data_IF_004630562660
#
_entry.id   IF_004630562660
#
_cell.length_a   1.000
_cell.length_b   1.000
_cell.length_c   1.000
_cell.angle_alpha   90.00
_cell.angle_beta   90.00
_cell.angle_gamma   90.00
#
_symmetry.space_group_name_H-M   'P 1'
#
loop_
_entity.id
_entity.type
_entity.pdbx_description
1 polymer ?
#
# COMPACT_ATOMS: atom_id res chain seq x y z
N UNK A 1 -7.66 -3.97 -28.77
CA UNK A 1 -6.11 -4.59 -29.82
C UNK A 1 -4.97 -4.39 -29.46
N UNK A 2 -4.97 -4.12 -28.62
CA UNK A 2 -3.18 -4.03 -28.45
C UNK A 2 -2.78 -4.86 -26.95
N UNK A 3 -3.82 -5.70 -26.45
CA UNK A 3 -3.20 -6.84 -26.22
C UNK A 3 -2.59 -8.44 -26.63
N UNK A 4 -2.61 -8.38 -27.99
CA UNK A 4 -2.02 -9.16 -29.11
C UNK A 4 -0.31 -8.61 -29.49
N UNK A 5 -0.23 -7.74 -29.35
CA UNK A 5 0.83 -7.12 -29.63
C UNK A 5 2.61 -6.76 -28.64
N UNK A 6 1.97 -7.09 -27.33
CA UNK A 6 2.76 -7.47 -26.17
C UNK A 6 3.39 -8.61 -26.06
N UNK A 7 4.08 -9.57 -26.90
CA UNK A 7 4.74 -10.89 -26.92
C UNK A 7 5.40 -11.05 -25.48
N UNK A 8 4.48 -10.99 -24.27
CA UNK A 8 5.21 -11.78 -23.81
C UNK A 8 5.40 -11.18 -22.35
N UNK A 9 5.29 -9.59 -22.09
CA UNK A 9 5.07 -8.94 -21.26
C UNK A 9 3.68 -8.52 -20.55
N UNK A 10 3.31 -8.80 -19.89
CA UNK A 10 2.25 -8.63 -19.02
C UNK A 10 2.12 -7.03 -19.23
N UNK A 11 0.39 -6.71 -19.34
CA UNK A 11 0.00 -4.98 -19.40
C UNK A 11 0.49 -4.85 -18.05
N UNK A 12 1.52 -3.49 -18.22
CA UNK A 12 2.07 -3.09 -17.65
C UNK A 12 0.67 -1.58 -16.85
N UNK A 13 -0.13 -1.64 -17.46
CA UNK A 13 -0.99 -0.36 -17.13
C UNK A 13 -2.19 -0.19 -16.49
N UNK A 14 -2.46 0.63 -15.43
CA UNK A 14 -3.12 0.85 -14.46
C UNK A 14 -4.53 0.03 -14.13
N UNK A 15 -4.23 -1.15 -14.39
CA UNK A 15 -4.92 -2.15 -13.71
C UNK A 15 -5.36 -2.26 -12.67
N UNK A 16 -6.52 -2.29 -12.22
CA UNK A 16 -7.56 -2.05 -11.04
C UNK A 16 -6.64 -2.96 -9.31
N UNK A 17 -6.47 -2.86 -8.25
CA UNK A 17 -6.12 -4.14 -7.69
C UNK A 17 -6.70 -5.34 -7.61
N UNK A 18 -8.28 -5.23 -7.61
CA UNK A 18 -9.10 -6.63 -7.80
C UNK A 18 -8.74 -7.30 -9.00
N UNK A 19 -7.99 -7.34 -10.24
CA UNK A 19 -7.84 -7.76 -11.62
C UNK A 19 -6.75 -8.10 -11.47
N UNK A 20 -5.87 -7.71 -10.83
CA UNK A 20 -4.22 -8.56 -10.64
C UNK A 20 -3.76 -9.87 -10.69
N UNK A 21 -4.75 -10.44 -9.42
CA UNK A 21 -4.54 -11.76 -9.01
C UNK A 21 -4.83 -13.08 -10.41
N UNK A 22 -6.12 -12.78 -11.02
CA UNK A 22 -6.33 -13.76 -11.63
C UNK A 22 -5.53 -13.29 -13.34
N UNK A 23 -5.19 -12.63 -13.39
CA UNK A 23 -4.49 -11.81 -14.45
C UNK A 23 -2.91 -12.68 -14.66
N UNK A 24 -2.48 -12.47 -13.45
CA UNK A 24 -1.17 -12.95 -13.27
C UNK A 24 -1.25 -14.79 -13.09
N UNK A 25 -2.06 -15.26 -12.73
CA UNK A 25 -2.82 -16.57 -12.49
C UNK A 25 -2.55 -17.28 -13.65
N UNK A 26 -3.18 -16.74 -14.27
CA UNK A 26 -3.59 -16.58 -15.60
C UNK A 26 -2.46 -17.04 -17.01
N UNK A 27 -1.35 -16.22 -16.78
CA UNK A 27 0.23 -16.02 -17.60
C UNK A 27 0.87 -16.97 -17.01
N UNK A 28 0.42 -17.14 -15.03
CA UNK A 28 1.83 -18.08 -14.82
C UNK A 28 1.45 -19.45 -15.12
N UNK A 29 -0.38 -19.70 -14.98
CA UNK A 29 -0.50 -21.52 -15.91
C UNK A 29 0.04 -21.67 -17.07
N UNK A 30 -0.05 -20.45 -18.12
CA UNK A 30 0.76 -20.46 -18.91
C UNK A 30 2.49 -20.61 -19.41
N UNK A 31 2.82 -21.12 -18.21
CA UNK A 31 4.44 -20.85 -17.99
C UNK A 31 5.07 -19.48 -18.37
N UNK A 32 4.14 -18.39 -18.57
CA UNK A 32 4.69 -17.07 -18.36
C UNK A 32 5.43 -16.10 -17.02
N UNK A 33 6.87 -15.88 -17.62
CA UNK A 33 7.14 -14.76 -16.25
C UNK A 33 5.96 -13.52 -16.18
N UNK A 34 5.98 -12.99 -14.87
CA UNK A 34 4.93 -11.96 -14.57
C UNK A 34 5.80 -10.94 -13.92
N UNK A 35 5.56 -9.59 -14.58
CA UNK A 35 5.45 -8.61 -13.73
C UNK A 35 4.15 -8.03 -13.91
N UNK A 36 3.92 -7.87 -12.33
CA UNK A 36 2.82 -6.81 -11.97
C UNK A 36 2.63 -5.12 -11.17
N UNK A 37 1.78 -4.82 -11.57
CA UNK A 37 1.88 -3.44 -10.87
C UNK A 37 1.57 -3.71 -9.13
N UNK A 38 1.69 -2.78 -8.27
CA UNK A 38 1.61 -2.84 -7.15
C UNK A 38 0.18 -2.27 -6.72
N UNK A 39 -0.76 -3.29 -5.51
CA UNK A 39 -0.29 -4.20 -4.76
C UNK A 39 -0.50 -5.21 -5.58
N UNK A 40 0.01 -6.61 -5.62
CA UNK A 40 0.26 -7.72 -6.55
C UNK A 40 -1.29 -8.48 -6.37
N UNK A 41 -1.96 -8.40 -5.25
CA UNK A 41 -3.37 -9.13 -5.08
C UNK A 41 -4.35 -8.01 -4.22
N UNK A 42 -5.16 -8.14 -4.53
CA UNK A 42 -6.58 -7.25 -3.26
C UNK A 42 -6.56 -8.06 -2.48
N UNK A 43 -6.52 -9.31 -2.44
CA UNK A 43 -7.14 -10.24 -0.52
C UNK A 43 -5.32 -11.15 -0.36
N UNK A 44 -5.58 -12.03 0.63
CA UNK A 44 -4.65 -12.36 1.46
C UNK A 44 -4.61 -13.71 0.46
N UNK A 45 -5.98 -14.25 0.37
CA UNK A 45 -5.83 -15.62 -0.44
C UNK A 45 -5.41 -15.44 -1.93
N UNK A 46 -5.22 -14.72 -2.13
CA UNK A 46 -5.42 -14.58 -3.54
C UNK A 46 -3.21 -13.92 -3.81
N UNK A 47 -2.68 -13.21 -2.94
CA UNK A 47 -1.65 -12.90 -2.71
C UNK A 47 -0.65 -14.75 -2.19
N UNK A 48 -1.22 -15.85 -1.35
CA UNK A 48 -1.15 -16.86 -1.24
C UNK A 48 -1.21 -17.69 -2.31
N UNK A 49 -2.25 -17.57 -3.04
CA UNK A 49 -2.52 -18.39 -4.78
C UNK A 49 -1.23 -18.08 -5.46
N UNK A 50 -0.79 -17.03 -5.82
CA UNK A 50 -0.03 -16.52 -6.63
C UNK A 50 1.43 -16.71 -5.79
N UNK A 51 1.70 -16.98 -5.20
CA UNK A 51 3.01 -17.54 -4.47
C UNK A 51 2.90 -18.88 -4.34
N UNK A 52 2.16 -19.68 -4.66
CA UNK A 52 1.96 -21.06 -4.97
C UNK A 52 2.28 -21.63 -6.62
N UNK A 53 0.91 -20.54 -7.13
CA UNK A 53 1.54 -20.41 -8.80
C UNK A 53 3.34 -20.50 -9.13
N UNK A 54 3.61 -19.24 -8.94
CA UNK A 54 4.96 -19.27 -8.93
C UNK A 54 5.55 -20.38 -8.62
N UNK A 55 5.48 -21.04 -7.55
CA UNK A 55 6.76 -22.35 -7.24
C UNK A 55 6.18 -23.35 -8.04
N UNK A 56 4.72 -23.77 -8.37
CA UNK A 56 4.43 -24.38 -9.38
C UNK A 56 4.65 -24.35 -10.32
N UNK A 57 4.65 -23.34 -11.18
CA UNK A 57 4.24 -23.30 -12.63
C UNK A 57 5.83 -22.92 -12.62
N UNK A 58 7.24 -22.64 -12.02
CA UNK A 58 8.67 -22.57 -12.02
C UNK A 58 8.44 -21.45 -12.72
N UNK A 59 7.67 -20.13 -12.66
CA UNK A 59 8.26 -18.66 -13.17
C UNK A 59 8.65 -17.86 -12.44
N UNK A 60 9.12 -16.77 -12.75
CA UNK A 60 9.64 -15.49 -12.30
C UNK A 60 8.56 -14.72 -11.84
N UNK A 61 8.85 -14.16 -10.74
CA UNK A 61 7.60 -12.96 -10.56
C UNK A 61 8.21 -11.60 -10.00
N UNK A 62 8.18 -10.60 -10.43
CA UNK A 62 8.34 -9.19 -9.50
C UNK A 62 7.21 -7.91 -9.60
N UNK A 63 6.77 -7.66 -8.48
CA UNK A 63 6.25 -6.87 -8.28
C UNK A 63 6.48 -5.03 -8.56
N UNK A 64 5.66 -4.64 -9.28
CA UNK A 64 5.89 -3.31 -9.88
C UNK A 64 6.07 -1.94 -8.37
N UNK A 65 6.94 -1.75 -7.91
CA UNK A 65 6.71 -0.90 -6.81
C UNK A 65 7.91 0.31 -6.79
N UNK A 66 7.75 1.39 -7.11
CA UNK A 66 8.67 2.58 -7.33
C UNK A 66 9.18 2.98 -6.31
N UNK A 67 10.44 3.85 -6.44
CA UNK A 67 11.32 3.90 -5.17
C UNK A 67 11.83 2.78 -4.68
N UNK A 68 11.07 1.46 -4.51
CA UNK A 68 12.49 0.08 -4.10
C UNK A 68 13.85 0.10 -4.54
N UNK A 69 13.74 0.88 -5.84
CA UNK A 69 14.92 0.43 -6.41
C UNK A 69 15.50 2.00 -6.49
N UNK A 70 15.70 2.87 -5.73
CA UNK A 70 16.10 4.45 -5.62
C UNK A 70 16.99 4.27 -5.06
N UNK A 71 17.93 5.57 -4.89
CA UNK A 71 19.55 5.64 -4.22
C UNK A 71 19.18 5.65 -2.99
N UNK A 72 18.55 6.10 -2.42
CA UNK A 72 17.95 6.33 -1.26
C UNK A 72 17.75 5.19 -0.52
N UNK A 73 17.21 3.61 -1.13
CA UNK A 73 16.64 2.69 -0.53
C UNK A 73 18.27 1.90 -0.62
N UNK A 74 19.25 1.88 -1.49
CA UNK A 74 20.82 1.54 -1.42
C UNK A 74 21.25 1.84 -0.13
N UNK A 75 21.50 3.71 0.13
CA UNK A 75 22.02 4.39 1.29
C UNK A 75 21.94 3.99 2.42
N UNK A 76 20.44 3.89 2.38
CA UNK A 76 19.68 2.98 3.75
C UNK A 76 19.93 1.52 4.30
N UNK A 77 19.98 1.03 3.14
CA UNK A 77 20.55 -0.38 3.63
C UNK A 77 22.07 -0.53 4.01
N UNK A 78 23.11 0.31 3.16
CA UNK A 78 24.34 0.88 4.04
C UNK A 78 24.98 0.95 5.32
N UNK A 79 23.72 2.20 5.80
CA UNK A 79 23.85 2.20 6.88
C UNK A 79 23.16 1.55 7.70
N UNK A 80 21.97 0.19 7.83
CA UNK A 80 21.93 -0.60 8.12
C UNK A 80 23.01 -1.65 8.57
N UNK A 81 23.44 -2.19 7.40
CA UNK A 81 24.70 -3.03 7.07
C UNK A 81 26.30 -2.43 7.91
N UNK A 82 26.38 -0.84 8.27
CA UNK A 82 27.39 -0.35 8.76
C UNK A 82 26.70 -0.45 10.11
N UNK A 83 25.71 -0.63 10.91
CA UNK A 83 24.93 -0.95 11.84
C UNK A 83 25.47 0.73 12.60
N UNK A 84 24.94 1.66 12.01
CA UNK A 84 24.59 3.29 12.30
C UNK A 84 23.40 3.70 13.04
N UNK A 85 22.44 2.69 13.09
CA UNK A 85 21.08 2.73 14.04
C UNK A 85 21.17 1.81 14.49
N UNK A 86 22.09 0.89 15.33
CA UNK A 86 21.71 0.14 16.25
C UNK A 86 20.61 -1.21 16.29
N UNK A 87 20.02 -0.94 17.17
CA UNK A 87 19.00 -2.28 17.46
C UNK A 87 17.98 -1.43 16.70
N UNK A 88 17.28 -1.64 16.21
CA UNK A 88 15.62 -1.41 15.71
C UNK A 88 14.55 -1.63 16.48
N UNK A 89 14.27 -0.42 17.50
CA UNK A 89 13.21 -0.93 18.20
C UNK A 89 11.55 -0.40 18.26
N UNK A 90 11.50 0.59 16.55
CA UNK A 90 10.43 0.94 16.72
C UNK A 90 10.39 1.67 15.37
N UNK A 91 9.05 1.39 14.90
CA UNK A 91 9.24 2.01 12.79
C UNK A 91 7.81 2.59 13.09
N UNK A 92 7.62 3.35 12.12
CA UNK A 92 6.66 4.50 12.15
C UNK A 92 6.38 4.95 10.78
N UNK A 93 5.76 4.48 9.92
CA UNK A 93 4.90 4.68 8.87
C UNK A 93 3.55 5.16 8.52
N UNK A 94 3.84 6.68 7.91
CA UNK A 94 2.44 7.04 7.61
C UNK A 94 2.80 7.54 6.00
N UNK A 95 1.01 8.19 6.18
CA UNK A 95 0.54 8.93 4.63
C UNK A 95 -0.59 9.70 4.89
N UNK A 96 -0.58 10.86 3.88
CA UNK A 96 -1.50 11.79 3.87
C UNK A 96 -2.98 11.28 3.47
N UNK A 97 -2.83 9.97 2.68
CA UNK A 97 -4.06 9.35 1.89
C UNK A 97 -5.00 8.60 2.83
N UNK A 98 -6.11 8.90 2.53
CA UNK A 98 -6.54 8.80 0.86
C UNK A 98 -6.94 10.49 0.57
N UNK A 99 -6.83 10.78 -0.58
CA UNK A 99 -6.64 11.64 -1.29
C UNK A 99 -8.18 11.08 -2.48
N UNK A 100 -8.77 10.48 -2.29
CA UNK A 100 -10.04 10.10 -3.04
C UNK A 100 -11.49 9.58 -1.80
N UNK A 101 -12.40 10.01 -2.12
CA UNK A 101 -13.10 9.90 -1.11
C UNK A 101 -13.16 8.13 -0.27
N UNK A 102 -13.58 8.19 0.82
CA UNK A 102 -13.82 7.08 1.91
C UNK A 102 -13.96 7.62 3.29
N UNK A 103 -15.34 6.65 3.73
CA UNK A 103 -16.37 6.55 4.83
C UNK A 103 -17.43 6.83 4.59
N UNK A 104 -17.75 7.03 3.23
CA UNK A 104 -18.99 7.32 2.83
C UNK A 104 -20.26 6.15 1.86
N UNK A 105 -20.83 6.46 1.56
CA UNK A 105 -22.21 5.03 1.32
C UNK A 105 -21.87 5.17 -0.37
N UNK A 106 -22.22 3.94 -0.89
CA UNK A 106 -22.32 3.58 -2.04
C UNK A 106 -23.37 4.67 -2.40
N UNK A 107 -22.95 5.55 -3.75
CA UNK A 107 -24.04 6.87 -4.20
C UNK A 107 -25.25 5.71 -4.70
N UNK A 108 -26.80 6.02 -4.82
CA UNK A 108 -27.74 5.57 -4.82
C UNK A 108 -27.73 5.99 -6.46
N UNK A 109 -27.48 7.15 -7.00
CA UNK A 109 -27.43 7.19 -8.48
C UNK A 109 -26.92 6.77 -9.08
N UNK A 110 -27.29 6.14 -10.49
CA UNK A 110 -27.03 5.04 -11.97
C UNK A 110 -26.75 5.89 -12.82
N UNK A 111 -25.28 6.60 -13.25
CA UNK A 111 -25.30 7.55 -14.42
C UNK A 111 -25.44 6.05 -15.20
N UNK A 112 -25.30 6.92 -17.09
CA UNK A 112 -24.53 5.90 -17.63
C UNK A 112 -23.48 6.20 -17.87
N UNK A 113 -23.09 4.64 -18.22
CA UNK A 113 -21.62 4.43 -18.21
C UNK A 113 -20.73 5.17 -19.40
N UNK A 114 -19.96 5.91 -19.63
CA UNK A 114 -18.58 6.71 -19.92
C UNK A 114 -18.59 6.14 -21.46
N UNK A 115 -18.99 6.93 -22.32
CA UNK A 115 -18.80 6.39 -23.86
C UNK A 115 -17.60 6.04 -23.60
N UNK A 116 -17.06 4.57 -24.20
CA UNK A 116 -15.36 3.91 -24.63
C UNK A 116 -15.12 2.89 -23.67
N UNK A 117 -15.73 3.11 -21.99
CA UNK A 117 -15.44 2.44 -20.82
C UNK A 117 -16.24 1.01 -21.21
N UNK A 118 -15.73 0.26 -21.30
CA UNK A 118 -16.20 -1.48 -21.13
C UNK A 118 -16.09 -2.04 -19.46
N UNK A 119 -17.84 -1.66 -19.04
CA UNK A 119 -17.87 -1.56 -17.56
C UNK A 119 -18.12 -2.78 -17.00
N UNK A 120 -18.40 -3.81 -17.48
CA UNK A 120 -18.19 -5.14 -17.53
C UNK A 120 -16.56 -6.10 -17.16
N UNK A 121 -16.19 -5.72 -18.40
CA UNK A 121 -14.45 -5.99 -18.62
C UNK A 121 -14.00 -5.28 -17.20
N UNK A 122 -14.21 -4.29 -16.57
CA UNK A 122 -13.46 -3.09 -15.90
C UNK A 122 -13.63 -4.05 -14.34
N UNK A 123 -15.51 -3.87 -14.56
CA UNK A 123 -15.29 -5.13 -13.05
C UNK A 123 -14.76 -5.90 -12.73
N UNK A 124 -14.17 -7.06 -13.66
CA UNK A 124 -13.80 -7.68 -14.35
C UNK A 124 -14.48 -9.43 -12.84
N UNK A 125 -13.64 -9.36 -12.12
CA UNK A 125 -13.92 -10.55 -11.19
C UNK A 125 -14.63 -10.11 -9.88
N UNK A 126 -14.64 -8.85 -9.73
CA UNK A 126 -15.42 -8.12 -8.60
C UNK A 126 -16.96 -8.68 -8.50
N UNK A 127 -17.61 -8.44 -7.38
CA UNK A 127 -18.82 -8.85 -7.63
C UNK A 127 -19.45 -7.48 -8.31
N UNK A 128 -20.12 -8.05 -9.53
CA UNK A 128 -20.97 -6.83 -10.36
C UNK A 128 -21.97 -5.72 -9.93
N UNK A 129 -21.80 -4.08 -9.66
CA UNK A 129 -22.47 -3.12 -9.00
C UNK A 129 -22.86 -2.18 -10.48
N UNK A 130 -24.01 -1.54 -10.34
CA UNK A 130 -23.97 -0.45 -11.24
C UNK A 130 -22.71 0.66 -11.32
N UNK A 131 -22.98 1.35 -12.79
CA UNK A 131 -21.60 2.31 -12.29
C UNK A 131 -22.31 3.55 -11.50
N UNK A 132 -21.01 4.17 -11.22
CA UNK A 132 -20.85 5.54 -10.52
C UNK A 132 -20.49 6.35 -11.27
N UNK A 133 -20.32 7.47 -10.73
CA UNK A 133 -19.91 9.13 -11.31
C UNK A 133 -18.26 8.97 -10.23
N UNK A 134 -17.43 9.32 -11.22
CA UNK A 134 -16.08 9.31 -10.55
C UNK A 134 -15.69 7.93 -10.09
N UNK A 135 -16.34 7.00 -10.07
CA UNK A 135 -15.16 6.04 -9.64
C UNK A 135 -13.70 5.80 -10.24
N UNK A 136 -13.71 5.86 -11.86
CA UNK A 136 -12.64 6.13 -12.66
C UNK A 136 -12.21 7.46 -12.84
N UNK A 137 -11.16 7.53 -13.08
CA UNK A 137 -9.75 6.30 -13.04
C UNK A 137 -9.04 6.44 -11.49
N UNK A 138 -9.64 6.72 -10.94
CA UNK A 138 -8.96 6.66 -9.51
C UNK A 138 -9.66 6.26 -8.37
N UNK A 139 -10.66 6.84 -7.86
CA UNK A 139 -11.55 7.15 -6.63
C UNK A 139 -11.96 5.70 -6.42
N UNK A 140 -11.99 4.74 -6.99
CA UNK A 140 -12.04 3.33 -6.97
C UNK A 140 -11.69 2.47 -5.76
N UNK A 141 -10.08 3.35 -5.52
CA UNK A 141 -9.44 2.69 -4.33
C UNK A 141 -9.96 3.20 -2.97
N UNK A 142 -10.73 3.52 -2.47
CA UNK A 142 -11.71 4.10 -1.35
C UNK A 142 -12.75 3.24 -1.30
N UNK A 143 -13.41 1.91 -2.45
CA UNK A 143 -14.17 0.98 -1.85
C UNK A 143 -13.41 -0.41 -1.73
N UNK A 144 -13.62 -1.27 -0.69
CA UNK A 144 -13.39 -2.56 -0.47
C UNK A 144 -13.42 -3.74 -1.87
N UNK A 145 -14.31 -2.79 -2.99
CA UNK A 145 -14.90 -4.39 -3.49
C UNK A 145 -13.57 -4.20 -5.05
N UNK A 146 -13.16 -2.67 -5.28
CA UNK A 146 -12.09 -2.87 -5.94
C UNK A 146 -10.59 -2.01 -5.50
N UNK A 147 -10.50 -1.58 -4.96
CA UNK A 147 -9.33 -0.97 -3.79
C UNK A 147 -9.36 -1.88 -2.61
N UNK A 148 -8.21 -1.58 -1.92
CA UNK A 148 -7.86 -1.58 -0.22
C UNK A 148 -7.55 -0.42 0.38
N UNK A 149 -7.76 0.66 -0.08
CA UNK A 149 -7.92 1.85 1.11
C UNK A 149 -6.50 2.32 0.75
N UNK A 150 -6.46 3.39 1.71
CA UNK A 150 -4.59 4.00 2.01
C UNK A 150 -3.62 2.95 2.42
N UNK A 151 -4.47 2.07 3.20
CA UNK A 151 -2.97 1.33 3.46
C UNK A 151 -2.71 0.11 2.33
N UNK A 152 -3.45 0.19 1.65
CA UNK A 152 -2.72 -1.28 0.45
C UNK A 152 -2.22 -0.53 -0.56
N UNK A 153 -2.89 0.58 -0.74
CA UNK A 153 -2.32 1.89 -1.92
C UNK A 153 -0.98 2.35 -1.71
N UNK A 154 -0.68 2.52 -0.10
CA UNK A 154 0.30 3.23 -0.24
C UNK A 154 1.46 2.23 0.77
N UNK A 155 0.89 1.10 1.42
CA UNK A 155 1.56 0.52 2.43
C UNK A 155 2.50 -0.47 1.79
N UNK A 156 2.38 -0.93 0.49
CA UNK A 156 3.58 -1.40 -0.76
C UNK A 156 4.62 -0.52 -0.42
N UNK A 157 4.59 1.09 -0.67
CA UNK A 157 5.85 1.66 -0.89
C UNK A 157 6.74 2.18 0.34
N UNK A 158 5.59 2.52 1.77
CA UNK A 158 5.81 2.91 2.61
C UNK A 158 6.55 1.74 4.06
N UNK A 159 5.66 0.39 3.78
CA UNK A 159 6.28 -0.99 4.30
C UNK A 159 7.48 -1.44 4.40
N UNK A 160 7.46 -1.31 3.10
CA UNK A 160 8.63 -1.83 2.01
C UNK A 160 9.80 -1.85 2.21
N UNK A 161 10.39 -0.27 2.80
CA UNK A 161 11.40 -0.26 3.17
C UNK A 161 11.90 -1.23 4.53
N UNK A 162 10.85 -1.02 6.08
CA UNK A 162 11.19 -1.78 6.76
C UNK A 162 10.79 -3.43 6.55
N UNK A 163 10.00 -3.77 5.96
CA UNK A 163 9.83 -5.18 5.73
C UNK A 163 11.21 -5.64 4.93
N UNK A 164 11.96 -4.81 3.68
CA UNK A 164 13.28 -5.54 3.37
C UNK A 164 14.29 -5.42 4.08
N UNK A 165 14.46 -4.26 4.85
CA UNK A 165 15.87 -4.62 5.50
C UNK A 165 15.99 -4.97 7.06
N UNK A 166 14.63 -4.85 7.63
CA UNK A 166 14.42 -5.60 8.94
C UNK A 166 14.59 -7.39 8.55
N UNK A 167 13.71 -7.75 7.06
CA UNK A 167 13.53 -8.75 6.81
C UNK A 167 12.44 -8.99 7.95
N UNK A 168 11.31 -8.61 8.05
CA UNK A 168 9.93 -8.68 8.72
C UNK A 168 9.79 -9.99 8.02
N UNK A 169 8.88 -10.68 8.77
CA UNK A 169 8.01 -12.06 8.64
C UNK A 169 6.57 -11.67 8.38
N UNK A 170 5.82 -12.38 8.79
CA UNK A 170 4.27 -12.52 9.74
C UNK A 170 3.96 -11.85 10.97
N UNK A 171 3.49 -11.04 11.20
CA UNK A 171 3.33 -10.08 12.33
C UNK A 171 2.75 -11.42 12.72
N UNK A 172 2.98 -11.26 14.22
CA UNK A 172 2.70 -11.81 15.72
C UNK A 172 0.98 -11.52 16.27
N UNK A 173 0.74 -10.03 16.03
CA UNK A 173 -0.18 -9.00 16.62
C UNK A 173 -0.69 -8.40 15.50
N UNK A 174 -1.82 -7.73 15.78
CA UNK A 174 -2.02 -6.78 14.98
C UNK A 174 -3.21 -6.16 15.48
N UNK A 175 -3.11 -4.51 16.50
CA UNK A 175 -4.41 -4.21 16.45
C UNK A 175 -4.09 -2.71 16.00
N UNK A 176 -5.79 -2.43 15.84
CA UNK A 176 -6.15 -1.40 14.36
C UNK A 176 -7.45 -0.61 15.37
N UNK A 177 -7.13 0.79 15.04
CA UNK A 177 -7.81 1.69 15.00
C UNK A 177 -8.98 2.33 14.17
N UNK A 178 -9.94 2.92 14.25
CA UNK A 178 -10.54 3.56 12.56
C UNK A 178 -11.02 4.93 13.49
N UNK A 179 -11.49 5.46 12.31
CA UNK A 179 -12.33 7.20 12.63
C UNK A 179 -13.80 6.20 12.90
N UNK A 180 -14.68 7.33 13.04
CA UNK A 180 -15.93 6.78 13.38
C UNK A 180 -16.53 7.89 12.11
N UNK A 181 -17.51 7.14 11.18
CA UNK A 181 -18.36 8.47 10.79
C UNK A 181 -19.92 8.73 11.18
N UNK A 182 -20.68 9.96 10.69
CA UNK A 182 -21.73 10.26 11.70
C UNK A 182 -22.44 10.82 10.57
N UNK A 183 -23.50 10.02 9.94
CA UNK A 183 -25.09 11.12 9.04
C UNK A 183 -25.30 12.10 9.73
N UNK A 184 -25.23 12.02 11.30
CA UNK A 184 -26.12 13.20 11.91
C UNK A 184 -25.93 13.46 13.23
N UNK A 185 -26.67 14.13 14.06
CA UNK A 185 -25.98 14.40 15.50
C UNK A 185 -26.18 13.21 16.13
N UNK A 186 -25.07 12.22 16.79
CA UNK A 186 -25.46 11.65 17.71
C UNK A 186 -25.51 10.42 16.83
N UNK A 187 -25.92 10.24 15.78
CA UNK A 187 -25.80 9.34 14.58
C UNK A 187 -24.69 8.69 13.99
N UNK A 188 -24.14 7.34 14.68
CA UNK A 188 -23.02 7.08 13.62
C UNK A 188 -23.23 6.22 12.44
N UNK A 189 -22.63 6.50 11.69
CA UNK A 189 -22.69 5.48 9.95
C UNK A 189 -21.45 4.47 9.81
N UNK A 190 -22.30 3.76 9.44
CA UNK A 190 -21.43 1.77 9.02
C UNK A 190 -21.42 1.90 7.78
N UNK A 191 -20.39 2.12 6.42
CA UNK A 191 -20.55 1.99 5.60
C UNK A 191 -19.69 1.34 4.99
N UNK A 192 -19.86 -0.50 4.86
CA UNK A 192 -19.21 -1.49 5.11
C UNK A 192 -18.60 -1.83 3.46
N UNK A 193 -18.90 -1.12 2.53
CA UNK A 193 -18.67 -1.27 1.25
C UNK A 193 -16.71 -0.13 1.14
N UNK A 194 -17.08 1.29 1.75
CA UNK A 194 -16.12 1.72 2.01
C UNK A 194 -15.24 1.42 3.14
N UNK A 195 -13.59 1.67 2.50
CA UNK A 195 -12.56 2.20 3.36
C UNK A 195 -12.80 3.05 4.29
N UNK A 196 -11.77 2.78 5.49
CA UNK A 196 -12.55 3.73 6.55
C UNK A 196 -11.59 5.14 6.67
N UNK A 197 -12.07 6.51 6.67
CA UNK A 197 -11.11 7.29 6.37
C UNK A 197 -10.21 7.83 6.78
N UNK A 198 -9.76 7.46 8.04
CA UNK A 198 -8.34 7.27 8.88
C UNK A 198 -8.04 5.57 9.81
N UNK A 199 -7.10 5.49 9.66
CA UNK A 199 -6.87 4.32 10.71
C UNK A 199 -5.07 4.40 11.30
N UNK A 200 -5.39 3.86 12.34
CA UNK A 200 -3.82 3.89 13.40
C UNK A 200 -3.65 2.19 13.82
N UNK A 201 -2.69 1.04 12.82
CA UNK A 201 -2.77 0.07 12.83
C UNK A 201 -1.16 0.13 13.57
N UNK A 202 -0.95 -1.00 14.64
CA UNK A 202 0.36 -1.60 15.09
C UNK A 202 0.52 -2.77 14.73
N UNK A 203 1.97 -3.37 14.07
CA UNK A 203 1.87 -4.44 13.97
C UNK A 203 2.92 -4.86 14.74
N UNK A 204 3.29 -6.59 15.33
CA UNK A 204 4.17 -6.66 15.84
C UNK A 204 5.32 -7.90 15.37
N UNK A 205 5.95 -7.58 15.28
CA UNK A 205 6.96 -8.62 14.79
C UNK A 205 7.70 -9.43 15.94
N UNK A 206 8.52 -10.53 15.44
CA UNK A 206 9.35 -11.38 15.73
C UNK A 206 11.07 -10.96 15.11
N UNK A 207 11.79 -10.45 16.12
CA UNK A 207 13.36 -10.22 15.06
C UNK A 207 14.00 -11.53 15.17
N UNK A 208 15.35 -11.86 14.42
CA UNK A 208 16.02 -12.98 14.30
C UNK A 208 16.02 -13.40 15.81
N UNK A 209 16.75 -12.33 16.57
CA UNK A 209 17.14 -12.97 18.08
C UNK A 209 15.71 -12.80 19.07
N UNK A 210 14.65 -13.03 18.87
CA UNK A 210 13.63 -13.73 19.23
C UNK A 210 12.73 -12.14 19.91
N UNK A 211 13.81 -11.40 19.54
CA UNK A 211 13.02 -9.88 20.82
C UNK A 211 11.82 -9.29 19.82
N UNK A 212 10.85 -8.13 20.44
CA UNK A 212 9.80 -8.01 19.54
C UNK A 212 10.20 -6.49 18.78
N UNK A 213 9.51 -6.37 18.00
CA UNK A 213 9.45 -5.29 17.16
C UNK A 213 8.00 -4.37 16.68
N UNK A 214 7.81 -3.44 17.35
CA UNK A 214 6.72 -2.73 16.66
C UNK A 214 6.88 -1.91 15.77
N UNK A 215 5.85 -1.77 14.70
CA UNK A 215 5.74 -1.20 13.12
C UNK A 215 4.18 -0.80 13.28
N UNK A 216 4.51 0.86 13.35
CA UNK A 216 3.23 1.22 13.54
C UNK A 216 2.89 2.04 11.80
N UNK A 217 1.44 1.89 11.74
CA UNK A 217 0.92 2.16 10.19
C UNK A 217 0.04 3.70 10.79
N UNK A 218 0.15 4.51 9.88
CA UNK A 218 -1.09 5.95 10.30
C UNK A 218 -1.80 6.33 8.65
N UNK A 219 -2.82 6.40 8.75
CA UNK A 219 -2.85 7.16 7.39
C UNK A 219 -4.91 8.23 7.83
N UNK A 220 -4.72 8.85 6.33
CA UNK A 220 -6.22 9.80 6.95
C UNK A 220 -6.01 11.40 7.20
N UNK A 221 -4.10 11.37 7.45
CA UNK A 221 -3.94 12.72 8.08
C UNK A 221 -3.11 12.67 9.40
N UNK A 222 -4.06 11.09 9.92
CA UNK A 222 -3.05 10.83 11.37
C UNK A 222 -1.27 10.68 11.46
N UNK A 223 -0.88 10.98 12.15
CA UNK A 223 0.66 11.49 11.96
C UNK A 223 1.62 11.14 13.19
N UNK A 224 2.71 10.34 13.70
CA UNK A 224 3.22 10.60 14.58
C UNK A 224 3.81 11.49 15.89
N UNK A 225 3.49 11.72 16.95
CA UNK A 225 4.32 12.57 17.31
C UNK A 225 5.76 13.10 16.69
N UNK A 226 5.99 14.26 16.70
CA UNK A 226 7.15 15.16 16.46
C UNK A 226 8.22 14.55 17.40
N UNK A 227 9.50 13.91 16.66
CA UNK A 227 10.28 13.12 18.00
C UNK A 227 11.44 14.35 18.14
N UNK A 228 11.69 13.78 19.37
CA UNK A 228 12.54 15.20 20.53
C UNK A 228 13.71 15.51 19.99
N UNK A 229 13.97 14.18 19.25
CA UNK A 229 15.54 14.02 19.05
C UNK A 229 15.76 14.49 17.91
N UNK A 230 14.78 15.03 16.53
CA UNK A 230 14.95 15.76 15.73
C UNK A 230 15.18 17.34 15.81
N UNK A 231 16.21 18.29 15.45
CA UNK A 231 16.65 19.11 15.60
C UNK A 231 14.97 20.08 14.62
N UNK A 232 14.53 20.82 15.89
CA UNK A 232 13.55 21.37 15.09
C UNK A 232 13.69 22.65 13.74
N UNK A 233 15.03 22.67 13.65
CA UNK A 233 15.65 23.61 12.26
C UNK A 233 16.30 22.27 11.31
N UNK A 234 16.07 21.18 11.72
CA UNK A 234 16.80 20.63 11.00
C UNK A 234 15.77 20.10 9.75
N UNK A 235 16.62 20.50 8.24
CA UNK A 235 15.92 20.20 6.52
C UNK A 235 15.46 18.99 6.73
N UNK A 236 13.92 18.32 7.16
CA UNK A 236 13.09 17.12 7.13
C UNK A 236 12.98 17.27 5.58
N UNK A 237 13.70 17.88 4.34
CA UNK A 237 13.12 17.62 2.87
C UNK A 237 12.97 16.80 2.64
N UNK A 238 12.23 15.99 1.93
CA UNK A 238 12.72 14.69 0.50
C UNK A 238 13.54 15.16 -0.21
N UNK A 239 14.07 13.78 -0.60
CA UNK A 239 14.90 14.08 -2.19
C UNK A 239 13.85 14.80 -3.50
N UNK A 240 12.51 14.77 -3.76
CA UNK A 240 11.59 14.79 -4.19
C UNK A 240 11.19 16.27 -4.46
N UNK A 241 11.79 17.66 -3.61
CA UNK A 241 11.54 18.62 -3.81
C UNK A 241 11.51 19.26 -2.36
N UNK A 242 11.59 20.31 -2.63
CA UNK A 242 11.52 21.40 -1.17
C UNK A 242 10.28 20.99 0.13
N UNK A 243 9.82 20.29 0.10
CA UNK A 243 8.90 19.91 0.72
C UNK A 243 9.51 18.72 2.36
N UNK A 244 9.37 19.81 3.01
CA UNK A 244 8.98 19.38 4.73
C UNK A 244 8.90 17.72 4.79
N UNK A 245 9.54 16.65 5.47
CA UNK A 245 9.39 15.62 5.40
C UNK A 245 8.04 15.12 6.51
N UNK A 246 7.69 16.08 7.19
CA UNK A 246 6.18 15.93 8.04
C UNK A 246 5.10 16.62 7.11
N UNK A 247 5.27 17.04 6.29
CA UNK A 247 4.29 18.44 4.89
C UNK A 247 4.21 16.87 3.91
N UNK A 248 5.15 15.77 3.76
CA UNK A 248 5.33 15.06 2.54
C UNK A 248 3.94 13.77 2.35
N UNK A 249 3.34 13.32 1.41
CA UNK A 249 2.77 11.99 1.29
C UNK A 249 2.92 10.77 1.91
N UNK A 250 3.86 10.93 2.77
CA UNK A 250 3.99 9.86 3.71
C UNK A 250 6.08 9.43 3.65
N UNK A 251 5.80 8.98 5.02
CA UNK A 251 7.28 8.86 5.08
C UNK A 251 7.33 7.12 5.90
N UNK A 252 8.71 6.60 6.85
CA UNK A 252 9.06 5.76 7.19
C UNK A 252 10.10 6.19 8.72
N UNK A 253 10.07 5.99 9.10
CA UNK A 253 11.10 6.49 10.24
C UNK A 253 11.34 5.27 11.34
N UNK A 254 12.79 4.93 11.34
CA UNK A 254 13.46 3.70 12.38
C UNK A 254 14.02 4.52 13.57
N UNK A 255 13.76 4.19 14.93
CA UNK A 255 13.92 4.42 15.89
C UNK A 255 14.71 3.02 16.10
N UNK A 256 15.93 3.09 16.48
CA UNK A 256 17.09 2.77 16.61
C UNK A 256 17.84 3.30 18.06
N UNK A 257 18.85 1.96 18.76
CA UNK A 257 19.59 2.40 20.03
C UNK A 257 20.89 3.25 19.74
N UNK A 258 20.92 3.85 18.23
CA UNK A 258 22.37 4.35 18.29
C UNK A 258 21.84 5.84 17.57
N UNK A 259 20.62 5.68 17.08
CA UNK A 259 20.18 7.00 16.28
C UNK A 259 18.82 6.69 15.24
N UNK A 260 18.48 7.52 14.72
CA UNK A 260 17.07 7.59 13.89
C UNK A 260 17.16 7.77 12.28
N UNK A 261 16.84 7.34 11.89
CA UNK A 261 16.32 7.16 9.82
C UNK A 261 15.23 7.34 9.54
N UNK A 262 14.90 8.09 8.50
CA UNK A 262 13.84 8.21 7.65
C UNK A 262 13.72 8.38 6.16
N UNK A 263 13.09 7.77 5.75
CA UNK A 263 12.56 7.50 4.13
C UNK A 263 11.43 7.98 3.50
N UNK A 264 11.47 8.65 2.43
CA UNK A 264 10.28 9.02 2.14
C UNK A 264 9.66 7.81 1.09
N UNK A 265 8.63 7.53 0.27
CA UNK A 265 8.47 6.42 -0.50
C UNK A 265 8.75 6.46 -1.77
N UNK A 266 9.53 7.36 -2.28
CA UNK A 266 10.44 7.12 -3.76
C UNK A 266 11.40 7.71 -3.95
#
# INVERSE_FOLDING_TARGET
PDLVRSRGLGDVYKRQDHNHAIQAFGAMRMGKHVYLQKPIAHDIYEARILTEAAKKYKVVTQMGDQGNSCDGMRTLREWFEADLLGDIQKVYCWTNRPVWPQGIPWPSQKPEVPKGLNWDLWVGTAEYVDYIDNLVPFNWRGWWRFGTGALGDMGCHIIGPPFKLLQLGYPTEVSCSTTNVYSGIFEEAYYPESCPVASSIRYKFKKKDGSDLSLYWMDGGIMPERFEEIDPDADMTCTMGDLDMMDVEGATVFVGTKGMASCGWG
#
